data_IF_631123683994
#
_entry.id   IF_631123683994
#
_cell.length_a   1.000
_cell.length_b   1.000
_cell.length_c   1.000
_cell.angle_alpha   90.00
_cell.angle_beta   90.00
_cell.angle_gamma   90.00
#
_symmetry.space_group_name_H-M   'P 1'
#
loop_
_entity.id
_entity.type
_entity.pdbx_description
1 polymer ?
#
# COMPACT_ATOMS: atom_id res chain seq x y z
N UNK A 1 -22.56 -4.76 -7.13
CA UNK A 1 -21.71 -4.83 -5.86
C UNK A 1 -21.45 -3.31 -5.17
N UNK A 2 -21.35 -3.45 -3.85
CA UNK A 2 -21.38 -2.30 -3.40
C UNK A 2 -19.35 -2.06 -3.52
N UNK A 3 -19.08 -1.02 -4.04
CA UNK A 3 -17.24 -0.73 -4.28
C UNK A 3 -16.88 -0.12 -2.45
N UNK A 4 -16.87 -0.99 -2.29
CA UNK A 4 -15.66 -0.13 -0.59
C UNK A 4 -14.91 0.36 -1.01
N UNK A 5 -14.61 1.32 -0.10
CA UNK A 5 -13.32 2.63 -0.40
C UNK A 5 -12.81 2.67 1.11
N UNK A 6 -11.89 1.71 1.55
CA UNK A 6 -11.10 1.79 2.76
C UNK A 6 -9.98 2.65 2.96
N UNK A 7 -10.33 3.17 4.34
CA UNK A 7 -9.36 4.38 4.77
C UNK A 7 -8.63 3.83 6.01
N UNK A 8 -7.02 3.56 5.67
CA UNK A 8 -6.42 2.50 6.42
C UNK A 8 -5.88 3.92 7.63
N UNK A 9 -5.54 3.65 8.72
CA UNK A 9 -4.89 4.35 9.88
C UNK A 9 -5.95 5.70 9.98
N UNK A 10 -7.20 5.76 10.05
CA UNK A 10 -8.14 6.84 9.65
C UNK A 10 -8.27 7.74 10.86
N UNK A 11 -7.41 7.55 12.33
CA UNK A 11 -6.89 7.58 13.45
C UNK A 11 -8.43 8.68 13.53
N UNK A 12 -8.00 10.02 14.17
CA UNK A 12 -9.20 10.70 15.05
C UNK A 12 -10.37 11.67 13.66
N UNK A 13 -9.31 11.15 12.42
CA UNK A 13 -10.49 12.37 11.39
C UNK A 13 -10.66 11.44 10.21
N UNK A 14 -12.04 11.06 10.34
CA UNK A 14 -12.46 9.67 9.82
C UNK A 14 -13.00 10.07 8.29
N UNK A 15 -13.21 9.41 7.04
CA UNK A 15 -13.82 10.10 6.02
C UNK A 15 -15.48 9.62 6.52
N UNK A 16 -16.21 10.10 5.82
CA UNK A 16 -17.83 9.79 5.86
C UNK A 16 -18.53 9.98 4.81
N UNK A 17 -18.55 8.33 4.38
CA UNK A 17 -19.83 8.34 3.02
C UNK A 17 -20.26 6.66 3.56
N UNK A 18 -21.10 6.35 2.67
CA UNK A 18 -21.91 5.44 2.24
C UNK A 18 -21.38 3.60 2.24
N UNK A 19 -19.98 4.02 1.46
CA UNK A 19 -19.28 2.90 0.94
C UNK A 19 -17.77 3.12 1.32
N UNK A 20 -17.48 4.08 2.55
CA UNK A 20 -16.52 4.39 3.27
C UNK A 20 -16.07 3.55 4.10
N UNK A 21 -15.52 2.71 4.45
CA UNK A 21 -14.73 1.62 5.62
C UNK A 21 -13.39 2.17 6.62
N UNK A 22 -13.48 2.55 7.24
CA UNK A 22 -12.32 4.01 8.42
C UNK A 22 -11.94 2.31 9.39
N UNK A 23 -10.86 2.46 9.07
CA UNK A 23 -9.70 1.02 9.32
C UNK A 23 -8.58 2.00 10.71
N UNK A 24 -8.20 1.46 11.62
CA UNK A 24 -7.45 1.98 12.74
C UNK A 24 -7.03 0.42 13.44
N UNK A 25 -6.01 0.16 14.38
CA UNK A 25 -5.27 -0.14 15.12
C UNK A 25 -6.08 0.15 16.37
N UNK A 26 -6.42 1.66 16.80
CA UNK A 26 -6.91 2.08 17.54
C UNK A 26 -8.91 2.07 17.89
N UNK A 27 -9.00 1.80 19.12
CA UNK A 27 -10.58 1.72 19.18
C UNK A 27 -11.46 3.03 19.64
N UNK A 28 -11.24 3.68 18.17
CA UNK A 28 -12.11 5.31 18.50
C UNK A 28 -13.55 5.15 17.73
N UNK A 29 -14.42 6.04 18.48
CA UNK A 29 -15.66 5.65 17.97
C UNK A 29 -16.03 6.11 16.63
N UNK A 30 -15.61 6.33 15.45
CA UNK A 30 -15.37 6.43 14.52
C UNK A 30 -14.81 5.68 13.43
N UNK A 31 -14.04 4.54 13.82
CA UNK A 31 -13.60 3.62 13.55
C UNK A 31 -14.98 2.14 13.12
N UNK A 32 -14.30 1.81 11.96
CA UNK A 32 -15.65 0.49 11.76
C UNK A 32 -15.08 -0.08 11.44
N UNK A 33 -13.93 -0.58 11.84
CA UNK A 33 -12.58 -2.01 11.68
C UNK A 33 -11.73 -1.77 12.52
N UNK A 34 -11.40 -2.45 13.80
CA UNK A 34 -10.30 -2.01 14.67
C UNK A 34 -9.06 -3.26 13.93
N UNK A 35 -8.37 -2.67 13.31
CA UNK A 35 -7.38 -3.81 12.46
C UNK A 35 -5.83 -3.40 13.01
N UNK A 36 -4.75 -3.88 13.29
CA UNK A 36 -3.29 -4.10 13.71
C UNK A 36 -2.87 -4.22 12.00
N UNK A 37 -2.24 -3.45 11.04
CA UNK A 37 -1.72 -3.85 9.67
C UNK A 37 -0.50 -4.58 9.70
N UNK A 38 0.26 -4.91 11.11
CA UNK A 38 1.05 -5.56 11.25
C UNK A 38 0.49 -6.97 11.32
N UNK A 39 -0.65 -7.48 10.93
CA UNK A 39 -1.40 -8.83 11.31
C UNK A 39 -2.12 -9.23 9.89
N UNK A 40 -1.21 -10.20 9.80
CA UNK A 40 -1.71 -10.57 8.37
C UNK A 40 -2.85 -11.78 8.35
N UNK A 41 -3.83 -12.56 7.75
CA UNK A 41 -4.18 -11.50 6.55
C UNK A 41 -5.14 -10.71 7.33
N UNK A 42 -5.34 -9.34 6.47
CA UNK A 42 -6.19 -8.22 7.02
C UNK A 42 -7.75 -8.56 6.77
N UNK A 43 -8.74 -8.42 7.38
CA UNK A 43 -9.83 -9.00 7.56
C UNK A 43 -11.09 -8.24 6.67
N UNK A 44 -10.03 -8.60 5.56
CA UNK A 44 -11.28 -8.22 4.08
C UNK A 44 -10.91 -9.15 2.90
N UNK A 45 -12.38 -8.85 2.53
CA UNK A 45 -12.43 -10.51 0.93
C UNK A 45 -11.54 -10.11 -0.36
N UNK A 46 -10.79 -10.75 -0.86
CA UNK A 46 -9.72 -10.22 -2.20
C UNK A 46 -11.43 -9.77 -3.12
N UNK A 47 -10.62 -8.74 -3.80
CA UNK A 47 -11.49 -8.16 -4.92
C UNK A 47 -12.46 -7.05 -4.09
N UNK A 48 -12.93 -6.92 -2.64
CA UNK A 48 -13.88 -6.28 -2.03
C UNK A 48 -13.37 -4.67 -2.24
N UNK A 49 -12.17 -4.02 -2.70
CA UNK A 49 -12.26 -3.03 -2.19
C UNK A 49 -12.00 -1.91 -3.94
N UNK A 50 -12.53 -0.79 -4.22
CA UNK A 50 -12.67 0.15 -5.38
C UNK A 50 -11.15 1.10 -5.00
N UNK A 51 -11.10 1.60 -3.77
CA UNK A 51 -10.08 2.61 -3.18
C UNK A 51 -9.37 1.96 -1.96
N UNK A 52 -8.35 1.98 -1.80
CA UNK A 52 -7.49 2.24 -0.41
C UNK A 52 -6.70 3.45 -0.17
N UNK A 53 -6.81 4.24 0.55
CA UNK A 53 -6.54 5.19 1.14
C UNK A 53 -5.45 4.64 2.70
N UNK A 54 -3.92 5.10 2.33
CA UNK A 54 -3.17 5.22 3.48
C UNK A 54 -2.05 5.98 3.71
N UNK A 55 -2.70 7.01 4.46
CA UNK A 55 -2.17 8.69 4.08
C UNK A 55 -1.31 8.42 6.28
N UNK A 56 0.30 8.53 6.17
CA UNK A 56 1.35 8.32 7.60
C UNK A 56 0.47 6.87 8.01
N UNK A 57 0.89 5.66 7.11
CA UNK A 57 0.66 4.28 7.66
C UNK A 57 1.76 3.96 7.29
N UNK A 58 2.69 3.52 6.05
CA UNK A 58 3.59 2.82 5.52
C UNK A 58 4.93 3.12 6.65
N UNK A 59 5.15 4.10 6.46
CA UNK A 59 6.49 4.45 7.65
C UNK A 59 6.52 3.53 8.78
N UNK A 60 4.97 3.07 9.26
CA UNK A 60 5.07 3.03 10.79
C UNK A 60 5.27 1.24 10.27
N UNK A 61 4.90 0.88 9.29
CA UNK A 61 5.28 -0.51 8.94
C UNK A 61 6.20 -1.57 9.23
N UNK A 62 6.67 -2.71 9.74
CA UNK A 62 7.94 -3.71 9.51
C UNK A 62 8.15 -4.15 8.31
N UNK A 63 6.40 -4.50 7.95
CA UNK A 63 6.67 -5.36 6.81
C UNK A 63 6.31 -4.59 5.26
N UNK A 64 6.80 -3.72 4.88
CA UNK A 64 6.03 -2.92 3.78
C UNK A 64 5.80 -4.02 2.43
N UNK A 65 6.54 -5.21 2.22
CA UNK A 65 6.09 -5.87 1.26
C UNK A 65 4.55 -6.79 1.27
N UNK A 66 4.61 -7.29 3.01
CA UNK A 66 3.16 -8.22 2.91
C UNK A 66 2.22 -6.82 3.24
N UNK A 67 2.55 -5.75 3.64
CA UNK A 67 0.89 -4.41 3.63
C UNK A 67 0.89 -4.09 1.67
N UNK A 68 1.85 -4.02 1.21
CA UNK A 68 1.15 -4.04 -0.47
C UNK A 68 0.73 -5.13 -0.93
N UNK A 69 1.28 -6.41 -0.69
CA UNK A 69 0.74 -7.59 -0.97
C UNK A 69 -1.03 -7.70 -0.51
N UNK A 70 -1.08 -7.28 0.67
CA UNK A 70 -2.75 -7.59 1.29
C UNK A 70 -3.79 -6.41 0.65
N UNK A 71 -2.47 -4.91 0.32
CA UNK A 71 -3.61 -3.86 -0.31
C UNK A 71 -3.84 -4.49 -2.08
N UNK A 72 -3.01 -5.08 -2.36
CA UNK A 72 -3.68 -5.76 -3.97
C UNK A 72 -4.28 -6.91 -4.16
N UNK A 73 -3.84 -7.32 -2.86
CA UNK A 73 -5.23 -8.68 -3.19
C UNK A 73 -6.80 -8.30 -2.75
N UNK A 74 -6.67 -7.58 -1.69
CA UNK A 74 -8.29 -6.65 -1.39
C UNK A 74 -8.61 -5.20 -2.27
N UNK A 75 -7.64 -5.00 -3.50
CA UNK A 75 -8.17 -3.86 -4.20
C UNK A 75 -8.84 -4.85 -5.49
N UNK A 76 -10.10 -4.84 -6.34
CA UNK A 76 -10.46 -5.36 -7.05
C UNK A 76 -9.73 -4.76 -8.53
N UNK A 77 -9.98 -5.15 -9.57
CA UNK A 77 -8.94 -5.17 -11.09
C UNK A 77 -9.57 -3.46 -11.47
N UNK A 78 -8.56 -2.37 -10.84
CA UNK A 78 -8.72 -1.45 -11.63
C UNK A 78 -9.05 -0.39 -10.52
N UNK A 79 -8.72 -0.85 -9.27
CA UNK A 79 -8.88 -0.62 -7.93
C UNK A 79 -7.78 0.49 -7.84
N UNK A 80 -7.59 1.08 -7.02
CA UNK A 80 -6.76 2.37 -6.67
C UNK A 80 -6.04 2.21 -5.33
N UNK A 81 -4.75 2.22 -4.63
CA UNK A 81 -4.03 2.29 -3.48
C UNK A 81 -3.28 4.55 -3.90
N UNK A 82 -4.08 4.64 -2.76
CA UNK A 82 -3.09 6.53 -2.44
C UNK A 82 -2.40 6.43 -0.98
N UNK A 83 -1.17 6.81 -1.21
CA UNK A 83 -0.18 7.04 0.41
C UNK A 83 0.20 7.89 -0.27
N UNK A 84 0.36 8.68 1.05
CA UNK A 84 1.32 9.49 1.76
C UNK A 84 2.17 9.50 2.81
N UNK A 85 3.41 9.26 2.69
CA UNK A 85 4.75 9.47 3.50
C UNK A 85 5.63 10.43 3.64
N UNK A 86 6.00 10.42 4.72
CA UNK A 86 7.77 11.49 4.48
C UNK A 86 8.80 11.04 4.11
N UNK A 87 9.07 11.75 3.28
CA UNK A 87 9.89 11.79 2.62
C UNK A 87 11.63 11.44 2.86
N UNK A 88 12.19 10.39 3.35
CA UNK A 88 13.61 10.06 4.15
C UNK A 88 14.79 11.52 3.65
N UNK A 89 14.70 12.88 2.64
CA UNK A 89 15.23 13.31 2.60
C UNK A 89 15.37 14.42 3.47
N UNK A 90 13.68 14.58 4.18
CA UNK A 90 13.10 15.45 4.96
C UNK A 90 13.19 14.82 6.50
N UNK A 91 14.53 15.08 6.95
CA UNK A 91 14.63 14.66 8.34
C UNK A 91 13.51 14.53 9.45
N UNK A 92 13.37 16.35 9.11
CA UNK A 92 12.26 16.87 10.78
C UNK A 92 11.27 16.15 10.55
N UNK A 93 10.92 15.41 9.40
CA UNK A 93 9.34 14.90 9.21
C UNK A 93 9.48 13.28 8.79
N UNK A 94 10.50 12.77 8.66
CA UNK A 94 10.76 11.22 8.20
C UNK A 94 11.23 10.36 9.19
N UNK A 95 12.53 11.24 10.67
CA UNK A 95 12.92 10.88 11.28
C UNK A 95 12.79 11.14 12.77
N UNK A 96 11.82 12.63 13.44
CA UNK A 96 11.55 12.99 14.45
C UNK A 96 10.38 12.16 15.04
N UNK A 97 10.03 11.34 14.55
CA UNK A 97 8.57 10.12 15.07
C UNK A 97 9.42 8.96 15.41
N UNK A 98 9.66 9.03 16.28
CA UNK A 98 10.58 7.60 16.79
C UNK A 98 9.61 5.78 16.53
N UNK A 99 8.28 6.33 16.10
CA UNK A 99 7.43 4.96 15.64
C UNK A 99 7.88 4.51 14.19
N UNK A 100 8.54 5.50 13.04
CA UNK A 100 8.43 5.47 12.22
C UNK A 100 9.84 4.37 11.93
N UNK A 101 9.36 3.20 11.27
CA UNK A 101 10.23 2.01 11.12
C UNK A 101 10.86 2.11 9.61
N UNK A 102 10.36 2.74 8.70
CA UNK A 102 10.66 2.96 7.46
C UNK A 102 10.96 4.57 7.06
N UNK A 103 12.14 4.71 6.46
CA UNK A 103 12.62 6.01 5.91
C UNK A 103 12.70 6.06 4.13
N UNK A 104 11.33 6.35 3.61
CA UNK A 104 10.88 6.27 1.85
C UNK A 104 11.13 7.14 1.09
N UNK A 105 11.31 6.86 0.26
CA UNK A 105 11.62 7.25 -1.54
C UNK A 105 10.71 7.17 -2.32
N UNK A 106 10.81 7.70 -3.53
CA UNK A 106 10.14 7.74 -4.63
C UNK A 106 10.50 6.27 -5.27
N UNK A 107 12.21 5.81 -5.12
CA UNK A 107 12.79 4.74 -5.39
C UNK A 107 12.73 3.81 -4.53
N UNK A 108 11.63 3.89 -3.71
CA UNK A 108 11.15 2.39 -2.53
C UNK A 108 9.93 1.74 -3.00
N UNK A 109 9.33 3.01 -4.20
CA UNK A 109 8.15 2.59 -4.51
C UNK A 109 8.45 1.97 -6.38
N UNK A 110 9.26 2.71 -6.69
CA UNK A 110 9.57 2.23 -8.39
C UNK A 110 10.54 1.27 -8.57
N UNK A 111 11.07 1.02 -7.40
CA UNK A 111 12.18 -0.15 -8.06
C UNK A 111 12.04 -1.65 -7.26
N UNK A 112 10.59 -1.68 -6.54
CA UNK A 112 10.54 -2.70 -5.49
C UNK A 112 9.19 -3.39 -5.63
N UNK A 113 8.05 -2.20 -6.41
CA UNK A 113 6.92 -2.83 -6.40
C UNK A 113 6.00 -2.81 -7.77
N UNK A 114 6.97 -2.14 -8.95
CA UNK A 114 6.73 -2.26 -10.30
C UNK A 114 7.00 -3.78 -10.47
N UNK A 115 6.60 -3.98 -11.93
CA UNK A 115 7.12 -4.91 -12.40
C UNK A 115 8.43 -5.52 -12.50
N UNK A 116 9.35 -4.83 -12.94
CA UNK A 116 10.35 -4.71 -13.32
C UNK A 116 11.10 -4.75 -11.82
N UNK A 117 10.81 -3.95 -10.84
CA UNK A 117 11.44 -4.32 -9.25
C UNK A 117 10.92 -5.21 -8.84
N UNK A 118 9.63 -6.28 -8.85
CA UNK A 118 9.60 -7.71 -8.49
C UNK A 118 10.50 -8.65 -9.21
N UNK A 119 10.85 -8.38 -10.52
CA UNK A 119 11.40 -9.61 -11.52
C UNK A 119 13.04 -8.92 -11.19
N UNK A 120 13.44 -8.12 -10.57
CA UNK A 120 14.55 -8.02 -9.87
C UNK A 120 15.18 -8.41 -8.42
N UNK A 121 14.17 -8.53 -7.69
CA UNK A 121 14.38 -8.29 -6.21
C UNK A 121 13.55 -9.22 -5.73
N UNK A 122 12.33 -9.67 -6.26
CA UNK A 122 11.18 -10.78 -5.55
C UNK A 122 10.94 -10.40 -4.09
N UNK A 123 10.97 -9.48 -3.58
CA UNK A 123 10.17 -8.94 -1.98
C UNK A 123 8.69 -9.12 -2.17
N UNK A 124 8.28 -8.69 -3.48
CA UNK A 124 6.03 -8.66 -3.09
C UNK A 124 6.05 -9.79 -4.30
N UNK A 125 4.66 -10.26 -3.85
CA UNK A 125 4.51 -11.17 -5.11
C UNK A 125 3.71 -10.46 -6.37
N UNK A 126 3.34 -9.52 -6.10
CA UNK A 126 2.26 -8.68 -6.98
C UNK A 126 3.00 -7.43 -7.44
N UNK A 127 2.66 -6.64 -8.99
CA UNK A 127 2.88 -6.05 -9.50
C UNK A 127 2.10 -4.71 -9.35
N UNK A 128 2.39 -3.55 -9.41
CA UNK A 128 1.98 -2.11 -9.27
C UNK A 128 1.93 -1.26 -10.64
N UNK A 129 1.35 -0.50 -10.87
CA UNK A 129 1.26 0.04 -12.19
C UNK A 129 1.10 1.57 -11.18
N UNK A 130 2.39 2.40 -11.33
CA UNK A 130 2.58 3.69 -10.93
C UNK A 130 1.27 4.78 -11.62
N UNK A 131 0.51 5.15 -11.62
CA UNK A 131 -0.75 6.22 -11.67
C UNK A 131 0.41 7.48 -12.00
N UNK A 132 0.67 7.81 -10.40
CA UNK A 132 1.13 8.93 -10.30
C UNK A 132 2.45 8.66 -8.84
N UNK A 133 3.73 9.79 -8.74
CA UNK A 133 4.25 9.80 -7.52
C UNK A 133 5.07 11.07 -8.02
N UNK A 134 5.11 11.49 -6.65
CA UNK A 134 5.67 12.89 -6.72
C UNK A 134 6.16 13.21 -5.01
N UNK A 135 6.96 14.15 -4.98
CA UNK A 135 7.13 14.67 -3.70
C UNK A 135 6.99 16.03 -3.32
N UNK A 136 6.35 16.71 -2.50
CA UNK A 136 5.89 18.01 -2.87
C UNK A 136 5.86 18.45 -0.92
N UNK A 137 7.09 19.34 -0.35
CA UNK A 137 7.19 19.61 1.03
C UNK A 137 7.52 18.53 1.88
N UNK A 138 8.50 17.42 1.27
CA UNK A 138 9.08 16.22 1.93
C UNK A 138 8.43 14.98 2.47
N UNK A 139 6.95 15.13 1.49
CA UNK A 139 5.91 13.85 1.36
C UNK A 139 5.84 13.61 0.12
N UNK A 140 5.92 12.10 -0.06
CA UNK A 140 5.68 11.70 -1.17
C UNK A 140 4.03 11.38 -1.07
N UNK A 141 3.80 11.68 -2.30
CA UNK A 141 2.05 11.17 -2.92
C UNK A 141 2.48 10.19 -3.75
N UNK A 142 1.51 9.27 -3.33
CA UNK A 142 1.90 7.65 -3.82
C UNK A 142 0.12 7.52 -4.50
N UNK A 143 0.48 7.01 -5.85
CA UNK A 143 -0.95 6.71 -6.30
C UNK A 143 -0.63 5.19 -7.43
N UNK A 144 -1.12 4.10 -6.63
CA UNK A 144 -1.05 2.95 -7.86
C UNK A 144 -2.16 2.34 -8.06
N UNK A 145 -2.04 1.35 -8.96
CA UNK A 145 -3.14 0.31 -9.66
C UNK A 145 -2.36 -1.00 -9.89
N UNK A 146 -2.98 -1.75 -8.94
CA UNK A 146 -2.68 -3.37 -9.09
C UNK A 146 -2.70 -3.86 -10.45
N UNK A 147 -1.86 -4.62 -10.85
CA UNK A 147 -1.22 -5.00 -12.15
C UNK A 147 -1.88 -6.75 -12.27
N UNK A 148 -3.07 -7.48 -12.67
CA UNK A 148 -3.38 -8.42 -12.88
C UNK A 148 -2.26 -9.25 -12.79
N UNK A 149 -2.13 -10.59 -12.21
CA UNK A 149 -1.35 -11.48 -12.38
C UNK A 149 -0.90 -11.84 -14.00
N UNK A 150 -2.06 -12.39 -14.20
CA UNK A 150 -2.22 -12.64 -15.64
C UNK A 150 -1.88 -12.28 -16.95
N UNK A 151 -1.43 -10.60 -16.33
CA UNK A 151 -0.48 -9.92 -17.09
C UNK A 151 1.12 -9.84 -17.10
N UNK A 152 1.67 -11.38 -16.28
CA UNK A 152 3.20 -11.07 -15.67
C UNK A 152 3.49 -12.78 -15.68
N UNK A 153 2.67 -13.34 -15.00
CA UNK A 153 3.12 -14.73 -14.74
C UNK A 153 3.44 -15.41 -15.39
N UNK A 154 3.25 -15.27 -16.86
CA UNK A 154 4.41 -16.36 -17.51
C UNK A 154 5.34 -15.62 -17.94
N UNK A 155 5.89 -14.36 -17.88
CA UNK A 155 7.05 -13.64 -18.07
C UNK A 155 7.94 -14.13 -16.73
N UNK A 156 7.20 -13.95 -15.78
CA UNK A 156 8.21 -14.48 -14.47
C UNK A 156 8.44 -16.11 -14.69
N UNK A 157 7.69 -16.61 -14.61
CA UNK A 157 7.67 -18.17 -15.02
C UNK A 157 8.62 -18.46 -16.43
N UNK A 158 9.08 -17.51 -17.55
CA UNK A 158 9.89 -18.12 -18.21
C UNK A 158 11.16 -17.83 -17.85
N UNK A 159 11.08 -16.57 -16.98
CA UNK A 159 12.51 -16.37 -16.41
C UNK A 159 13.38 -17.40 -15.80
N UNK A 160 12.38 -17.74 -14.28
CA UNK A 160 12.93 -18.23 -13.46
C UNK A 160 13.25 -19.72 -13.69
N UNK A 161 12.61 -20.54 -15.14
CA UNK A 161 12.59 -21.59 -15.71
C UNK A 161 14.38 -21.42 -16.36
N UNK A 162 14.61 -19.96 -16.60
CA UNK A 162 15.89 -19.55 -17.63
C UNK A 162 17.33 -19.62 -16.52
N UNK A 163 16.85 -19.50 -15.17
CA UNK A 163 18.01 -19.40 -14.12
C UNK A 163 19.12 -20.85 -14.52
N UNK A 164 20.38 -20.26 -14.84
CA UNK A 164 21.29 -21.48 -14.82
C UNK A 164 21.68 -22.51 -13.54
#
# INVERSE_FOLDING_TARGET
MIRKKYIFGAGTRPHVGKDIINVDKLNLSNIDVIHDFEIFPYPFADGSGLHINATHVIEHLADVPAFMDECWRILQPGGTLYMETPHAKDIALSFSDPTHKQHLTEHSFINYFTLEGIENFGYSKFAWSILHIETVNGVIFVHLMPIPVEYYQDEILKRLNNLP
#
